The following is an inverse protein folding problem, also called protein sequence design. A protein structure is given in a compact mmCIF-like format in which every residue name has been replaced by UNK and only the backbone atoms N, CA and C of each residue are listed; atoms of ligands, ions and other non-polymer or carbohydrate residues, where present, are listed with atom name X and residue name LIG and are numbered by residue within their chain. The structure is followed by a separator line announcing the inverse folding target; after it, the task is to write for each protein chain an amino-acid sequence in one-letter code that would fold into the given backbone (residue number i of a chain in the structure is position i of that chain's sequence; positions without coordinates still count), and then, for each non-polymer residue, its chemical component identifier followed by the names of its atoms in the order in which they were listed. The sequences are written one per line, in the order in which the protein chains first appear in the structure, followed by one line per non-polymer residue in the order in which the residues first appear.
data_IF_352762472462
#
_entry.id   IF_352762472462
#
_cell.length_a   1.000
_cell.length_b   1.000
_cell.length_c   1.000
_cell.angle_alpha   90.00
_cell.angle_beta   90.00
_cell.angle_gamma   90.00
#
_symmetry.space_group_name_H-M   'P 1'
#
loop_
_entity.id
_entity.type
_entity.pdbx_description
1 polymer ?
#
# COMPACT_ATOMS: atom_id res chain seq x y z
N UNK A 1 4.90 4.30 22.06
CA UNK A 1 5.79 4.89 20.97
C UNK A 1 4.78 4.48 19.60
N UNK A 2 4.69 5.80 19.03
CA UNK A 2 3.70 6.31 18.19
C UNK A 2 4.02 5.28 16.67
N UNK A 3 3.07 4.23 15.90
CA UNK A 3 3.78 3.59 14.67
C UNK A 3 4.41 4.64 13.41
N UNK A 4 4.45 5.98 13.48
CA UNK A 4 4.99 7.07 12.67
C UNK A 4 6.12 6.85 13.32
N UNK A 5 6.19 7.09 14.69
CA UNK A 5 7.47 7.43 15.11
C UNK A 5 8.93 5.91 14.90
N UNK A 6 8.05 4.80 14.94
CA UNK A 6 8.94 3.57 14.44
C UNK A 6 9.18 3.53 13.25
N UNK A 7 7.79 3.92 12.37
CA UNK A 7 8.25 3.94 11.02
C UNK A 7 9.13 5.01 10.52
N UNK A 8 9.44 6.10 11.27
CA UNK A 8 10.61 7.35 10.95
C UNK A 8 11.88 6.46 10.97
N UNK A 9 12.06 6.35 12.61
CA UNK A 9 13.68 5.32 12.77
C UNK A 9 13.88 4.45 12.02
N UNK A 10 12.77 3.24 11.45
CA UNK A 10 13.28 2.22 10.10
C UNK A 10 13.69 2.65 9.35
N UNK A 11 13.00 3.61 8.37
CA UNK A 11 13.04 4.17 7.85
C UNK A 11 14.51 5.17 7.25
N UNK A 12 14.78 5.80 8.82
CA UNK A 12 16.05 5.98 8.83
C UNK A 12 17.09 5.59 8.04
N UNK A 13 16.94 4.23 8.90
CA UNK A 13 17.83 3.88 8.81
C UNK A 13 17.92 2.65 7.27
N UNK A 14 17.16 2.59 6.65
CA UNK A 14 16.79 1.69 5.29
C UNK A 14 17.43 2.70 4.50
N UNK A 15 16.77 3.75 4.29
CA UNK A 15 16.95 4.98 3.34
C UNK A 15 17.87 6.28 2.74
N UNK A 16 18.65 6.25 4.23
CA UNK A 16 19.49 7.15 5.11
C UNK A 16 19.00 8.53 4.79
N UNK A 17 17.70 8.73 4.83
CA UNK A 17 16.94 10.17 4.24
C UNK A 17 17.43 10.85 5.99
N UNK A 18 17.56 12.13 5.94
CA UNK A 18 16.91 12.63 7.35
C UNK A 18 15.80 12.43 7.82
N UNK A 19 15.47 12.89 9.16
CA UNK A 19 14.24 11.99 9.79
C UNK A 19 13.72 13.25 9.52
N UNK A 20 13.52 15.04 9.36
CA UNK A 20 12.73 15.87 9.07
C UNK A 20 11.91 15.30 7.56
N UNK A 21 13.09 14.88 6.71
CA UNK A 21 12.72 14.47 5.78
C UNK A 21 11.22 13.58 5.31
N UNK A 22 11.56 12.39 6.30
CA UNK A 22 10.76 11.38 6.69
C UNK A 22 9.57 11.97 7.22
N UNK A 23 9.67 12.80 8.25
CA UNK A 23 8.25 13.36 8.68
C UNK A 23 7.55 14.27 7.88
N UNK A 24 7.90 15.36 6.44
CA UNK A 24 7.45 15.25 5.56
C UNK A 24 6.73 14.60 4.96
N UNK A 25 7.46 13.28 4.97
CA UNK A 25 6.58 12.20 3.87
C UNK A 25 5.39 11.83 4.58
N UNK A 26 5.80 11.95 5.41
CA UNK A 26 4.49 10.66 6.68
C UNK A 26 3.47 12.19 6.54
N UNK A 27 3.52 13.56 6.78
CA UNK A 27 2.61 14.76 6.49
C UNK A 27 2.30 14.92 4.99
N UNK A 28 2.97 14.37 4.13
CA UNK A 28 2.32 14.89 2.55
C UNK A 28 1.41 13.07 2.30
N UNK A 29 1.94 12.19 2.84
CA UNK A 29 1.09 10.90 2.63
C UNK A 29 -0.52 10.90 3.69
N UNK A 30 -0.70 11.91 4.48
CA UNK A 30 -1.50 12.13 5.46
C UNK A 30 -2.40 13.05 4.83
N UNK A 31 -1.94 14.20 4.29
CA UNK A 31 -2.68 15.37 4.31
C UNK A 31 -2.54 16.30 2.93
N UNK A 32 -1.64 16.10 2.29
CA UNK A 32 -1.17 16.36 0.78
C UNK A 32 -0.15 15.24 -0.30
N UNK A 33 -1.11 14.13 -0.68
CA UNK A 33 -0.56 13.23 -1.36
C UNK A 33 0.03 13.77 -2.23
N UNK A 34 -0.46 14.84 -3.52
CA UNK A 34 0.00 15.78 -4.61
C UNK A 34 1.89 15.92 -4.57
N UNK A 35 1.88 16.14 -3.28
CA UNK A 35 3.56 16.74 -2.93
C UNK A 35 4.25 15.47 -2.78
N UNK A 36 3.83 14.46 -2.69
CA UNK A 36 4.77 12.84 -2.36
C UNK A 36 5.78 12.86 -3.61
N UNK A 37 4.94 13.24 -4.88
CA UNK A 37 6.12 12.84 -5.73
C UNK A 37 7.01 14.22 -6.36
N UNK A 38 6.64 15.26 -5.96
CA UNK A 38 7.87 16.50 -6.18
C UNK A 38 8.98 16.39 -4.84
N UNK A 39 8.40 16.09 -3.78
CA UNK A 39 9.17 15.36 -2.72
C UNK A 39 10.35 14.55 -3.17
N UNK A 40 9.80 13.19 -3.50
CA UNK A 40 10.70 12.33 -4.26
C UNK A 40 12.07 12.48 -5.41
N UNK A 41 11.32 13.14 -6.62
CA UNK A 41 12.18 13.78 -7.50
C UNK A 41 13.00 15.05 -6.50
N UNK A 42 12.73 16.11 -6.05
CA UNK A 42 13.73 16.74 -5.36
C UNK A 42 15.01 15.77 -4.27
N UNK A 43 14.74 14.74 -3.97
CA UNK A 43 15.28 14.02 -2.99
C UNK A 43 15.85 13.12 -4.05
N UNK A 44 15.55 12.81 -4.93
CA UNK A 44 16.08 11.69 -6.30
C UNK A 44 16.41 10.77 -5.73
N UNK A 45 14.82 10.47 -4.85
CA UNK A 45 14.77 9.11 -4.70
C UNK A 45 14.43 8.29 -5.70
N UNK A 46 14.68 6.79 -5.82
CA UNK A 46 14.66 6.01 -7.14
C UNK A 46 13.38 5.41 -6.82
N UNK A 47 12.68 4.95 -7.65
CA UNK A 47 11.28 4.50 -8.31
C UNK A 47 11.26 3.21 -7.01
N UNK A 48 12.39 2.60 -7.13
CA UNK A 48 12.28 1.39 -6.17
C UNK A 48 12.12 1.39 -5.08
N UNK A 49 12.91 2.77 -4.47
CA UNK A 49 13.34 3.22 -2.92
C UNK A 49 11.89 3.86 -2.77
N UNK A 50 11.52 4.71 -3.40
CA UNK A 50 10.21 4.78 -3.44
C UNK A 50 9.22 3.61 -2.90
N UNK A 51 8.59 3.23 -3.92
CA UNK A 51 8.33 1.56 -3.69
C UNK A 51 7.86 1.15 -2.47
N UNK A 52 9.45 1.13 -2.14
CA UNK A 52 10.13 0.09 -0.77
C UNK A 52 9.30 1.01 0.36
N UNK A 53 9.40 2.75 0.38
CA UNK A 53 9.17 3.18 1.52
C UNK A 53 7.45 3.97 1.73
N UNK A 54 7.14 3.72 0.84
CA UNK A 54 5.25 3.56 0.48
C UNK A 54 5.21 2.39 1.14
N UNK A 55 5.76 1.51 0.70
CA UNK A 55 5.13 -0.24 1.14
C UNK A 55 5.44 -0.05 2.67
N UNK A 56 6.78 0.07 3.27
CA UNK A 56 6.78 -0.13 4.83
C UNK A 56 5.88 1.46 5.62
N UNK A 57 5.69 2.27 4.88
CA UNK A 57 4.74 3.12 5.47
C UNK A 57 3.24 2.39 5.65
N UNK A 58 2.95 2.29 4.21
CA UNK A 58 1.32 1.28 4.42
C UNK A 58 1.38 0.42 5.22
N UNK A 59 2.62 -1.02 5.54
CA UNK A 59 2.62 -1.81 6.33
C UNK A 59 2.70 -1.34 7.89
N UNK A 60 3.59 -0.46 8.29
CA UNK A 60 3.28 0.25 9.76
C UNK A 60 1.37 0.68 9.79
N UNK A 61 1.56 1.53 9.27
CA UNK A 61 0.01 2.59 9.26
C UNK A 61 -0.90 1.10 9.19
N UNK A 62 -0.85 0.16 8.23
CA UNK A 62 -1.74 -1.08 8.17
C UNK A 62 -1.84 -1.87 8.93
N UNK A 63 -0.57 -2.23 9.69
CA UNK A 63 -0.78 -3.25 11.38
C UNK A 63 -1.24 -2.78 12.23
N UNK A 64 -1.03 -1.28 12.72
CA UNK A 64 -1.80 -0.26 13.48
C UNK A 64 -3.25 -0.82 13.53
N UNK A 65 -3.96 -0.69 12.12
CA UNK A 65 -4.89 -0.27 11.72
C UNK A 65 -5.74 -1.81 11.89
N UNK A 66 -4.86 -2.67 10.89
CA UNK A 66 -5.55 -3.92 11.00
C UNK A 66 -5.46 -4.91 12.12
N UNK A 67 -4.25 -4.85 12.82
CA UNK A 67 -4.54 -5.53 14.21
C UNK A 67 -5.53 -4.93 15.12
N UNK A 68 -5.90 -3.50 14.72
CA UNK A 68 -7.16 -2.72 15.98
C UNK A 68 -8.23 -3.84 15.31
N UNK A 69 -8.79 -3.40 13.98
CA UNK A 69 -10.07 -4.22 13.48
C UNK A 69 -10.11 -5.66 13.40
N UNK A 70 -8.78 -6.62 13.18
CA UNK A 70 -9.16 -7.68 13.65
C UNK A 70 -8.89 -8.90 14.40
N UNK A 71 -8.30 -8.03 15.39
CA UNK A 71 -7.58 -8.01 16.82
C UNK A 71 -9.33 -8.33 17.94
N UNK A 72 -10.38 -8.07 17.03
CA UNK A 72 -11.95 -7.90 17.87
C UNK A 72 -12.76 -8.91 17.11
N UNK A 73 -12.18 -9.42 15.80
CA UNK A 73 -12.54 -9.88 14.62
C UNK A 73 -12.73 -11.63 14.59
N UNK A 74 -13.18 -12.57 15.38
CA UNK A 74 -13.40 -14.08 15.50
C UNK A 74 -14.23 -14.11 13.57
N UNK A 75 -13.35 -13.53 12.56
CA UNK A 75 -14.06 -13.71 11.48
C UNK A 75 -14.11 -15.04 10.59
N UNK A 76 -15.67 -15.24 10.46
CA UNK A 76 -15.66 -16.52 9.37
C UNK A 76 -14.88 -16.41 7.88
N UNK A 77 -14.46 -17.42 7.59
CA UNK A 77 -13.71 -17.20 6.01
C UNK A 77 -14.58 -16.32 4.80
N UNK A 78 -16.29 -16.68 5.39
CA UNK A 78 -17.20 -16.33 4.16
C UNK A 78 -17.14 -14.65 4.63
N UNK A 79 -16.67 -14.29 5.86
CA UNK A 79 -17.04 -12.66 6.32
C UNK A 79 -16.02 -12.11 5.79
N UNK A 80 -15.33 -12.64 6.10
CA UNK A 80 -13.22 -12.34 5.60
C UNK A 80 -13.48 -12.03 4.04
N UNK A 81 -14.24 -12.80 3.44
CA UNK A 81 -14.32 -12.84 1.72
C UNK A 81 -14.90 -11.69 1.61
N UNK A 82 -16.48 -11.84 2.28
CA UNK A 82 -17.89 -10.31 1.68
C UNK A 82 -16.95 -8.99 2.56
N UNK A 83 -16.21 -8.79 3.21
CA UNK A 83 -15.56 -7.36 3.68
C UNK A 83 -14.32 -7.20 2.97
N UNK A 84 -12.91 -8.11 2.77
CA UNK A 84 -12.42 -7.60 1.24
C UNK A 84 -12.90 -7.56 -0.06
N UNK A 85 -13.76 -7.98 -0.50
CA UNK A 85 -14.59 -8.23 -1.63
C UNK A 85 -15.55 -6.51 -1.71
N UNK A 86 -15.82 -5.96 -0.36
CA UNK A 86 -16.75 -4.66 -0.14
C UNK A 86 -15.29 -3.59 -0.37
N UNK A 87 -14.62 -3.65 0.13
CA UNK A 87 -13.46 -2.81 0.44
C UNK A 87 -13.02 -3.34 -1.06
N UNK A 88 -12.62 -3.60 -1.55
CA UNK A 88 -11.68 -3.37 -3.01
C UNK A 88 -12.32 -2.89 -3.84
N UNK A 89 -13.64 -3.16 -3.89
CA UNK A 89 -15.12 -2.43 -4.95
C UNK A 89 -15.14 -1.12 -4.14
N UNK A 90 -15.54 -1.18 -2.83
CA UNK A 90 -15.59 0.50 -2.58
C UNK A 90 -14.18 1.55 -3.14
N UNK A 91 -12.82 0.94 -3.00
CA UNK A 91 -11.46 1.59 -3.66
C UNK A 91 -11.67 2.17 -4.64
N UNK A 92 -12.40 1.00 -5.63
CA UNK A 92 -11.97 0.65 -6.87
C UNK A 92 -13.27 1.91 -7.47
N UNK A 93 -14.92 2.03 -6.92
CA UNK A 93 -15.63 3.29 -7.14
C UNK A 93 -14.76 4.18 -6.59
N UNK A 94 -14.44 4.52 -5.78
CA UNK A 94 -13.75 6.02 -5.34
C UNK A 94 -12.84 6.56 -6.50
N UNK A 95 -12.45 6.34 -7.46
CA UNK A 95 -11.50 6.82 -8.68
C UNK A 95 -12.08 6.53 -9.60
N UNK A 96 -11.73 7.65 -10.50
CA UNK A 96 -11.80 8.23 -11.60
C UNK A 96 -12.19 6.97 -12.49
N UNK A 97 -12.64 7.07 -13.80
CA UNK A 97 -13.22 5.81 -14.20
C UNK A 97 -11.72 5.41 -15.26
N UNK A 98 -11.29 6.55 -15.32
CA UNK A 98 -9.77 6.28 -16.24
C UNK A 98 -8.50 5.39 -15.61
N UNK A 99 -9.12 5.74 -14.34
CA UNK A 99 -7.87 4.72 -13.17
C UNK A 99 -8.31 3.69 -12.67
N UNK A 100 -9.11 3.61 -12.85
CA UNK A 100 -10.08 1.82 -12.14
C UNK A 100 -9.39 0.41 -12.81
N UNK A 101 -8.84 0.76 -14.08
CA UNK A 101 -8.26 -0.28 -14.61
C UNK A 101 -7.46 -0.72 -14.15
N UNK A 102 -6.04 0.53 -14.04
CA UNK A 102 -4.86 0.75 -13.59
C UNK A 102 -4.77 0.19 -12.16
N UNK A 103 -5.55 0.30 -11.89
CA UNK A 103 -5.74 0.28 -9.83
C UNK A 103 -5.99 -1.21 -9.58
N UNK A 104 -7.08 -1.85 -10.69
CA UNK A 104 -7.68 -2.96 -10.78
C UNK A 104 -6.26 -3.73 -10.58
N UNK A 105 -5.12 -3.62 -12.37
CA UNK A 105 -4.08 -4.22 -12.03
C UNK A 105 -3.19 -4.75 -10.90
N UNK A 106 -3.08 -3.34 -10.70
CA UNK A 106 -2.25 -3.40 -9.50
C UNK A 106 -2.52 -4.14 -8.82
N UNK A 107 -3.81 -4.28 -7.93
CA UNK A 107 -4.39 -5.26 -6.81
C UNK A 107 -4.40 -6.43 -6.87
N UNK A 108 -4.19 -6.90 -8.33
CA UNK A 108 -4.28 -8.24 -8.97
C UNK A 108 -2.66 -8.85 -8.85
N UNK A 109 -1.97 -7.69 -9.29
CA UNK A 109 -0.32 -7.82 -9.12
C UNK A 109 -0.47 -8.11 -7.52
N UNK A 110 -0.50 -7.40 -6.32
CA UNK A 110 -0.14 -7.38 -5.30
C UNK A 110 -0.65 -8.80 -4.79
N UNK A 111 -2.06 -9.29 -5.19
CA UNK A 111 -2.52 -10.13 -4.65
C UNK A 111 -1.68 -11.46 -5.18
N UNK A 112 -1.17 -11.48 -6.18
CA UNK A 112 -0.32 -12.69 -6.65
C UNK A 112 0.89 -12.46 -6.26
N UNK A 113 1.78 -11.35 -5.52
CA UNK A 113 2.90 -12.12 -5.21
C UNK A 113 2.47 -12.84 -3.91
N UNK A 114 1.27 -12.63 -3.14
CA UNK A 114 1.23 -12.83 -1.88
C UNK A 114 0.23 -14.39 -1.78
N UNK A 115 0.76 -15.01 -3.19
CA UNK A 115 -0.47 -15.82 -3.42
C UNK A 115 0.58 -17.66 -3.76
N UNK A 116 0.68 -18.55 -2.62
CA UNK A 116 1.49 -19.26 -2.57
C UNK A 116 0.94 -20.60 -3.67
N UNK A 117 -0.36 -20.43 -4.22
CA UNK A 117 -1.04 -21.43 -5.64
C UNK A 117 -0.04 -20.84 -6.58
N UNK A 118 1.00 -21.57 -7.17
CA UNK A 118 1.25 -20.87 -8.61
C UNK A 118 0.03 -21.03 -9.53
N UNK A 119 -0.59 -21.99 -9.84
CA UNK A 119 -1.65 -21.54 -10.63
C UNK A 119 -2.32 -20.37 -10.77
N UNK A 120 -3.18 -20.05 -9.33
CA UNK A 120 -3.66 -18.80 -9.00
C UNK A 120 -2.99 -17.63 -9.10
N UNK A 121 -2.03 -17.57 -8.97
CA UNK A 121 -0.79 -16.65 -8.71
C UNK A 121 -0.31 -16.16 -10.79
N UNK A 122 -0.12 -17.05 -11.02
CA UNK A 122 0.15 -16.96 -12.65
C UNK A 122 -1.18 -16.18 -13.31
N UNK A 123 -2.61 -16.65 -12.89
CA UNK A 123 -3.36 -16.25 -13.36
C UNK A 123 -3.53 -15.09 -13.09
N UNK A 124 -3.64 -14.54 -12.25
CA UNK A 124 -3.58 -13.05 -11.41
C UNK A 124 -2.82 -12.33 -12.24
N UNK A 125 -1.88 -12.79 -12.06
CA UNK A 125 -0.64 -11.61 -13.14
C UNK A 125 -0.76 -11.71 -14.17
N UNK A 126 -1.59 -13.08 -15.13
CA UNK A 126 -1.85 -12.68 -16.57
C UNK A 126 -2.95 -11.68 -16.53
N UNK A 127 -4.16 -11.73 -15.87
CA UNK A 127 -5.27 -11.03 -15.96
C UNK A 127 -4.55 -9.61 -15.95
N UNK A 128 -3.79 -8.99 -14.98
CA UNK A 128 -3.66 -7.90 -14.50
C UNK A 128 -2.19 -7.65 -15.78
N UNK A 129 -2.04 -8.38 -16.42
CA UNK A 129 -1.07 -7.95 -17.82
C UNK A 129 -2.20 -7.58 -18.91
N UNK A 130 -3.29 -8.01 -19.08
CA UNK A 130 -4.65 -7.77 -20.08
C UNK A 130 -4.98 -6.46 -19.40
N UNK A 131 -5.22 -5.91 -18.55
CA UNK A 131 -5.59 -4.52 -17.75
C UNK A 131 -4.88 -3.56 -18.05
N UNK A 132 -3.39 -3.73 -18.58
CA UNK A 132 -2.62 -2.77 -18.57
C UNK A 132 -2.44 -2.82 -20.05
#
# INVERSE_FOLDING_TARGET
MSWVDKFIADAEKMFQLPRHELEKFVMYMMEKPEKIQEWAERLQISDTDFLMLTTIYTLYKTEEKVIDILSDMELKVDEAVGLISTATANLLNALPQEDRKIVLAQVLLATALQTEDANLRNSLAEYAKILL
#
